data_IF_445484263742
#
_entry.id   IF_445484263742
#
_cell.length_a   1.000
_cell.length_b   1.000
_cell.length_c   1.000
_cell.angle_alpha   90.00
_cell.angle_beta   90.00
_cell.angle_gamma   90.00
#
_symmetry.space_group_name_H-M   'P 1'
#
loop_
_entity.id
_entity.type
_entity.pdbx_description
1 polymer ?
#
# COMPACT_ATOMS: atom_id res chain seq x y z
N UNK A 1 23.81 27.55 41.30
CA UNK A 1 23.72 26.54 40.99
C UNK A 1 23.36 26.10 39.50
N UNK A 2 24.20 25.60 38.66
CA UNK A 2 23.86 25.60 37.36
C UNK A 2 22.91 24.23 37.15
N UNK A 3 21.94 24.25 36.08
CA UNK A 3 21.24 22.93 35.88
C UNK A 3 21.94 21.89 35.24
N UNK A 4 21.76 20.46 35.68
CA UNK A 4 22.26 19.31 35.39
C UNK A 4 21.48 18.82 34.14
N UNK A 5 22.45 18.69 33.10
CA UNK A 5 21.69 18.65 31.87
C UNK A 5 21.10 17.13 31.86
N UNK A 6 20.39 16.82 31.27
CA UNK A 6 19.41 15.51 30.90
C UNK A 6 20.57 14.60 30.56
N UNK A 7 20.70 13.39 30.60
CA UNK A 7 21.80 12.61 29.89
C UNK A 7 20.64 12.01 28.66
N UNK A 8 21.49 12.29 27.47
CA UNK A 8 21.39 12.26 25.79
C UNK A 8 20.90 10.81 26.29
N UNK A 9 19.59 10.32 25.09
CA UNK A 9 18.79 9.15 24.53
C UNK A 9 19.82 8.18 24.13
N UNK A 10 20.93 7.62 24.87
CA UNK A 10 22.21 6.36 24.39
C UNK A 10 21.68 4.87 23.42
N UNK A 11 22.56 5.66 22.44
CA UNK A 11 22.66 4.88 20.85
C UNK A 11 21.96 3.18 21.20
N UNK A 12 21.82 2.67 22.59
CA UNK A 12 21.29 1.32 22.77
C UNK A 12 19.76 1.23 22.56
N UNK A 13 19.48 2.33 23.34
CA UNK A 13 17.75 3.04 22.86
C UNK A 13 17.07 3.10 21.78
N UNK A 14 17.80 3.30 20.76
CA UNK A 14 17.24 3.66 19.39
C UNK A 14 17.98 2.33 18.51
N UNK A 15 18.85 1.40 19.16
CA UNK A 15 19.04 0.08 18.30
C UNK A 15 17.70 -1.20 18.68
N UNK A 16 16.84 -1.06 19.90
CA UNK A 16 16.01 -1.62 20.47
C UNK A 16 15.05 -2.07 19.28
N UNK A 17 14.61 -0.20 18.94
CA UNK A 17 13.33 -0.42 18.03
C UNK A 17 13.94 -0.60 17.09
N UNK A 18 14.85 -0.12 16.53
CA UNK A 18 15.64 -0.58 14.88
C UNK A 18 15.68 -1.87 14.72
N UNK A 19 15.66 -2.91 15.60
CA UNK A 19 15.58 -4.23 15.63
C UNK A 19 14.47 -4.92 15.37
N UNK A 20 13.60 -4.68 16.56
CA UNK A 20 12.38 -4.39 15.80
C UNK A 20 11.56 -4.12 14.84
N UNK A 21 11.85 -3.15 14.58
CA UNK A 21 11.38 -2.44 12.70
C UNK A 21 11.99 -4.20 11.49
N UNK A 22 13.41 -4.08 11.92
CA UNK A 22 14.05 -5.33 11.04
C UNK A 22 13.23 -6.66 11.23
N UNK A 23 13.08 -7.42 12.12
CA UNK A 23 12.61 -7.84 12.47
C UNK A 23 11.05 -8.41 12.05
N UNK A 24 10.39 -7.05 12.13
CA UNK A 24 9.18 -7.20 11.35
C UNK A 24 8.91 -7.46 10.10
N UNK A 25 9.85 -6.22 9.43
CA UNK A 25 10.12 -6.62 8.00
C UNK A 25 10.50 -7.48 7.66
N UNK A 26 11.25 -8.14 8.29
CA UNK A 26 11.72 -9.60 8.04
C UNK A 26 10.67 -10.83 8.53
N UNK A 27 10.02 -10.67 9.27
CA UNK A 27 8.62 -11.80 9.38
C UNK A 27 7.87 -11.35 8.49
N UNK A 28 7.05 -10.28 8.28
CA UNK A 28 6.37 -10.14 7.40
C UNK A 28 6.96 -10.81 5.64
N UNK A 29 8.14 -10.26 5.38
CA UNK A 29 8.69 -10.59 4.33
C UNK A 29 8.80 -11.84 4.75
N UNK A 30 8.87 -12.85 5.45
CA UNK A 30 9.09 -14.40 5.63
C UNK A 30 7.26 -14.96 5.57
N UNK A 31 6.50 -14.16 6.13
CA UNK A 31 5.42 -14.67 5.69
C UNK A 31 4.74 -14.69 4.35
N UNK A 32 5.26 -13.55 3.63
CA UNK A 32 4.69 -13.29 2.54
C UNK A 32 5.50 -14.27 1.73
N UNK A 33 6.80 -14.68 1.60
CA UNK A 33 7.83 -15.78 1.00
C UNK A 33 6.87 -17.08 1.46
N UNK A 34 6.60 -16.98 2.33
CA UNK A 34 5.31 -18.96 2.81
C UNK A 34 4.57 -18.96 1.56
N UNK A 35 3.73 -17.76 1.36
CA UNK A 35 2.58 -17.40 0.96
C UNK A 35 2.95 -17.59 -0.68
N UNK A 36 3.77 -17.05 -0.94
CA UNK A 36 4.20 -17.40 -2.46
C UNK A 36 4.67 -18.64 -2.58
N UNK A 37 5.09 -19.84 -1.83
CA UNK A 37 5.46 -21.17 -1.82
C UNK A 37 3.70 -21.98 -2.42
N UNK A 38 2.93 -21.21 -1.23
CA UNK A 38 1.74 -22.08 -1.81
C UNK A 38 0.59 -21.94 -2.84
N UNK A 39 0.86 -20.25 -3.12
CA UNK A 39 0.22 -19.88 -4.22
C UNK A 39 0.68 -20.33 -5.74
N UNK A 40 2.07 -20.36 -5.59
CA UNK A 40 2.69 -21.18 -6.84
C UNK A 40 1.59 -22.64 -8.01
N UNK A 41 0.98 -23.35 -6.87
CA UNK A 41 0.16 -24.33 -7.33
C UNK A 41 -1.13 -23.69 -7.73
N UNK A 42 -1.92 -22.98 -8.02
CA UNK A 42 -2.79 -22.32 -7.89
C UNK A 42 -3.56 -21.10 -8.77
N UNK A 43 -2.82 -21.73 -10.15
CA UNK A 43 -2.77 -20.44 -11.45
C UNK A 43 -4.33 -20.77 -12.11
N UNK A 44 -5.33 -21.63 -12.19
CA UNK A 44 -6.71 -21.93 -12.21
C UNK A 44 -7.36 -21.01 -11.56
N UNK A 45 -7.27 -21.04 -9.91
CA UNK A 45 -8.04 -20.67 -9.15
C UNK A 45 -8.12 -19.58 -9.48
N UNK A 46 -6.79 -18.91 -9.06
CA UNK A 46 -6.22 -17.30 -9.40
C UNK A 46 -7.46 -16.85 -10.35
N UNK A 47 -7.44 -17.48 -11.51
CA UNK A 47 -8.83 -17.31 -13.02
C UNK A 47 -9.77 -17.16 -12.61
N UNK A 48 -10.30 -18.37 -11.56
CA UNK A 48 -11.61 -18.35 -11.56
C UNK A 48 -12.01 -17.28 -10.50
N UNK A 49 -11.23 -16.74 -9.37
CA UNK A 49 -11.59 -15.67 -8.94
C UNK A 49 -11.56 -14.53 -9.29
N UNK A 50 -11.01 -14.22 -10.12
CA UNK A 50 -10.73 -13.19 -11.26
C UNK A 50 -12.31 -12.75 -12.33
N UNK A 51 -12.39 -13.76 -12.40
CA UNK A 51 -13.88 -14.44 -13.22
C UNK A 51 -15.05 -13.67 -12.25
N UNK A 52 -14.90 -14.22 -11.25
CA UNK A 52 -16.47 -14.33 -10.12
C UNK A 52 -16.42 -12.40 -9.58
N UNK A 53 -15.04 -12.36 -8.99
CA UNK A 53 -14.94 -10.59 -9.12
C UNK A 53 -15.83 -10.05 -10.12
N UNK A 54 -15.38 -10.15 -11.26
CA UNK A 54 -15.29 -9.30 -12.72
C UNK A 54 -17.54 -9.53 -12.69
N UNK A 55 -17.87 -10.93 -12.33
CA UNK A 55 -19.56 -11.34 -11.94
C UNK A 55 -19.77 -10.17 -11.08
N UNK A 56 -19.47 -10.38 -9.84
CA UNK A 56 -19.92 -9.21 -8.78
C UNK A 56 -19.91 -7.41 -9.58
N UNK A 57 -18.74 -7.42 -10.03
CA UNK A 57 -18.50 -5.87 -10.29
C UNK A 57 -19.66 -5.68 -11.68
N UNK A 58 -20.16 -6.33 -11.91
CA UNK A 58 -21.21 -6.34 -13.33
C UNK A 58 -22.48 -6.66 -12.67
N UNK A 59 -22.46 -7.27 -11.52
CA UNK A 59 -24.15 -7.71 -10.77
C UNK A 59 -24.12 -5.75 -9.90
N UNK A 60 -22.82 -5.27 -9.74
CA UNK A 60 -23.00 -3.64 -8.96
C UNK A 60 -22.76 -3.56 -9.84
N UNK A 61 -22.95 -3.11 -11.41
CA UNK A 61 -22.88 -2.22 -12.56
C UNK A 61 -21.87 -1.15 -12.34
N UNK A 62 -20.24 -1.77 -12.15
CA UNK A 62 -18.91 -0.86 -12.02
C UNK A 62 -19.40 -1.07 -13.94
N UNK A 63 -18.37 0.24 -14.18
CA UNK A 63 -17.66 0.80 -15.59
C UNK A 63 -17.02 -0.78 -15.92
N UNK A 64 -16.47 -0.69 -17.02
CA UNK A 64 -15.70 -1.54 -17.44
C UNK A 64 -14.60 -1.06 -17.48
N UNK A 65 -13.78 -1.57 -16.85
CA UNK A 65 -12.00 -1.65 -16.93
C UNK A 65 -11.42 -1.60 -18.46
N UNK A 66 -11.60 -2.64 -19.24
CA UNK A 66 -11.54 -2.46 -20.76
C UNK A 66 -11.72 -1.54 -21.46
N UNK A 67 -12.85 -0.48 -21.22
CA UNK A 67 -13.13 0.63 -21.45
C UNK A 67 -11.98 1.49 -21.15
N UNK A 68 -11.95 2.03 -19.67
CA UNK A 68 -10.91 2.73 -20.08
C UNK A 68 -9.55 2.65 -19.75
N UNK A 69 -9.19 1.58 -19.83
CA UNK A 69 -7.95 1.26 -20.58
C UNK A 69 -7.72 1.28 -22.26
N UNK A 70 -8.68 1.30 -22.87
CA UNK A 70 -8.78 1.36 -24.31
C UNK A 70 -8.73 2.81 -24.49
N UNK A 71 -9.27 3.45 -23.67
CA UNK A 71 -9.66 4.98 -23.76
C UNK A 71 -8.35 6.01 -23.16
N UNK A 72 -7.57 5.51 -22.35
CA UNK A 72 -6.12 5.30 -22.10
C UNK A 72 -4.95 4.73 -23.03
N UNK A 73 -4.73 4.27 -23.69
CA UNK A 73 -4.54 3.33 -24.98
C UNK A 73 -4.41 4.55 -25.85
N UNK A 74 -5.52 4.81 -25.92
CA UNK A 74 -5.45 6.28 -27.28
C UNK A 74 -4.96 7.86 -26.95
N UNK A 75 -4.78 7.63 -25.58
CA UNK A 75 -3.96 9.11 -25.08
C UNK A 75 -2.32 9.32 -25.29
N UNK A 76 -1.97 10.01 -26.27
CA UNK A 76 -0.24 9.94 -26.24
C UNK A 76 0.43 10.53 -25.00
N UNK A 77 1.24 9.09 -24.34
CA UNK A 77 2.00 9.55 -23.43
C UNK A 77 1.57 8.84 -21.86
N UNK A 78 -0.04 8.91 -22.07
CA UNK A 78 -0.57 8.99 -21.11
C UNK A 78 -0.46 7.30 -20.24
N UNK A 79 -0.32 6.38 -20.76
CA UNK A 79 -0.31 5.11 -20.58
C UNK A 79 1.17 4.86 -20.01
N UNK A 80 2.21 5.01 -20.49
CA UNK A 80 3.83 5.10 -20.12
C UNK A 80 3.93 5.91 -18.98
N UNK A 81 3.14 7.62 -19.17
CA UNK A 81 3.06 7.86 -17.64
C UNK A 81 2.75 7.03 -16.64
N UNK A 82 1.59 6.75 -16.84
CA UNK A 82 0.88 5.59 -15.51
C UNK A 82 2.03 4.28 -15.16
N UNK A 83 2.41 3.77 -16.12
CA UNK A 83 3.10 3.12 -15.75
C UNK A 83 4.88 3.17 -14.81
N UNK A 84 5.12 4.87 -14.87
CA UNK A 84 6.42 5.36 -13.95
C UNK A 84 5.61 5.56 -12.46
N UNK A 85 4.41 6.13 -12.85
CA UNK A 85 3.63 6.74 -11.64
C UNK A 85 3.30 5.52 -10.55
N UNK A 86 3.39 4.36 -11.26
CA UNK A 86 2.86 2.63 -10.75
C UNK A 86 4.50 2.55 -9.92
N UNK A 87 5.63 2.71 -10.57
CA UNK A 87 6.78 2.58 -9.90
C UNK A 87 6.90 3.68 -8.67
N UNK A 88 6.76 4.52 -9.14
CA UNK A 88 6.74 5.99 -8.28
C UNK A 88 5.77 5.96 -6.68
N UNK A 89 5.08 5.73 -6.78
CA UNK A 89 4.35 5.35 -5.50
C UNK A 89 5.22 5.00 -4.44
N UNK A 90 6.04 3.63 -5.02
CA UNK A 90 6.65 3.37 -3.75
C UNK A 90 7.64 4.45 -3.08
N UNK A 91 8.42 5.27 -3.53
CA UNK A 91 9.30 6.47 -3.29
C UNK A 91 8.21 7.41 -2.22
N UNK A 92 7.21 7.77 -3.35
CA UNK A 92 6.63 8.81 -2.57
C UNK A 92 5.99 8.38 -0.89
N UNK A 93 6.00 6.69 -1.24
CA UNK A 93 5.22 6.43 0.13
C UNK A 93 6.50 6.76 1.44
N UNK A 94 7.45 6.04 1.08
CA UNK A 94 9.17 6.22 1.63
C UNK A 94 9.00 7.83 2.28
N UNK A 95 9.08 8.72 1.09
CA UNK A 95 9.67 9.82 0.92
C UNK A 95 8.79 10.86 2.16
N UNK A 96 6.97 10.49 2.42
CA UNK A 96 5.97 10.94 2.93
C UNK A 96 6.31 9.96 4.86
N UNK A 97 7.13 8.86 4.67
CA UNK A 97 7.32 8.41 6.32
C UNK A 97 8.20 9.30 6.44
N UNK A 98 9.60 9.54 5.79
CA UNK A 98 10.33 10.29 6.27
C UNK A 98 10.06 11.05 6.79
N UNK A 99 8.99 12.34 6.05
CA UNK A 99 8.67 13.72 6.10
C UNK A 99 8.26 13.36 7.56
N UNK A 100 7.27 12.89 7.82
CA UNK A 100 6.42 12.42 8.88
C UNK A 100 7.21 12.12 10.05
N UNK A 101 8.24 11.11 9.96
CA UNK A 101 9.09 11.06 11.05
C UNK A 101 9.79 12.77 10.93
N UNK A 102 10.59 13.24 10.17
CA UNK A 102 11.26 14.58 10.81
C UNK A 102 10.21 15.31 11.08
N UNK A 103 8.91 15.59 10.91
CA UNK A 103 8.02 16.61 11.58
C UNK A 103 7.15 16.63 12.33
N UNK A 104 6.70 15.49 11.82
CA UNK A 104 5.37 15.09 12.79
C UNK A 104 5.54 13.41 13.80
N UNK A 105 6.14 13.06 14.73
CA UNK A 105 6.63 11.82 14.82
C UNK A 105 5.22 10.84 15.33
N UNK A 106 4.15 11.96 16.03
CA UNK A 106 3.08 10.96 16.07
C UNK A 106 2.39 10.67 14.75
N UNK A 107 2.06 11.44 13.63
CA UNK A 107 1.83 10.67 12.55
C UNK A 107 2.48 9.72 11.86
N UNK A 108 3.84 9.78 12.11
CA UNK A 108 4.54 8.81 11.72
C UNK A 108 4.25 7.49 12.35
N UNK A 109 4.22 7.41 13.44
CA UNK A 109 3.55 6.09 14.49
C UNK A 109 2.53 5.87 14.15
N UNK A 110 1.61 6.53 13.71
CA UNK A 110 0.08 5.70 13.22
C UNK A 110 -0.11 5.46 12.44
N UNK A 111 0.80 6.51 11.16
CA UNK A 111 0.49 5.58 10.18
C UNK A 111 1.40 4.34 9.93
N UNK A 112 3.44 4.28 10.46
CA UNK A 112 4.04 3.44 10.36
C UNK A 112 2.91 2.09 10.95
N UNK A 113 2.09 2.21 12.12
CA UNK A 113 1.59 0.66 12.10
C UNK A 113 0.62 0.46 11.50
N UNK A 114 -0.46 1.47 11.09
CA UNK A 114 -1.56 1.48 10.38
C UNK A 114 -0.72 0.44 8.66
N UNK A 115 0.21 0.78 8.19
CA UNK A 115 0.77 0.60 6.82
C UNK A 115 1.02 -1.25 7.55
N UNK A 116 1.86 -1.37 8.23
CA UNK A 116 2.42 -2.61 9.02
C UNK A 116 0.88 -3.72 8.98
N UNK A 117 -0.29 -3.26 9.70
CA UNK A 117 -0.85 -4.01 10.06
C UNK A 117 -2.26 -3.82 8.41
N UNK A 118 -2.13 -3.47 7.69
CA UNK A 118 -3.15 -3.17 6.21
C UNK A 118 -2.16 -3.82 5.04
N UNK A 119 -1.00 -3.81 5.39
CA UNK A 119 -0.20 -5.12 4.43
C UNK A 119 0.16 -6.21 4.84
N UNK A 120 0.17 -6.57 6.59
CA UNK A 120 -0.17 -7.96 7.01
C UNK A 120 -1.20 -8.45 6.71
N UNK A 121 -2.55 -7.88 7.05
CA UNK A 121 -4.22 -8.50 6.45
C UNK A 121 -3.74 -8.80 5.09
N UNK A 122 -3.69 -7.64 4.33
CA UNK A 122 -3.49 -7.56 2.61
C UNK A 122 -2.83 -9.06 2.25
N UNK A 123 -1.49 -8.76 2.73
CA UNK A 123 -0.83 -10.62 2.71
C UNK A 123 -1.40 -11.49 2.76
N UNK A 124 -2.32 -11.58 4.31
CA UNK A 124 -2.87 -12.89 4.23
C UNK A 124 -4.02 -12.65 3.47
N UNK A 125 -4.64 -11.89 2.91
CA UNK A 125 -5.70 -12.08 1.97
C UNK A 125 -5.64 -12.87 0.74
N UNK A 126 -3.91 -11.82 0.05
CA UNK A 126 -3.32 -12.65 -0.84
C UNK A 126 -3.14 -14.15 -1.15
N UNK A 127 -2.59 -14.76 -0.33
CA UNK A 127 -2.36 -16.11 0.22
C UNK A 127 -4.04 -17.01 0.03
N UNK A 128 -4.95 -16.33 0.35
CA UNK A 128 -6.33 -17.29 0.58
C UNK A 128 -7.12 -16.78 -0.31
N UNK A 129 -6.92 -15.53 -0.76
CA UNK A 129 -7.61 -15.27 -2.20
C UNK A 129 -6.55 -14.79 -3.48
N UNK A 130 -6.05 -16.02 -4.22
CA UNK A 130 -4.97 -15.30 -4.94
C UNK A 130 -5.91 -14.44 -6.15
N UNK A 131 -5.56 -13.98 -6.87
CA UNK A 131 -6.22 -13.30 -8.24
C UNK A 131 -5.18 -12.41 -9.11
N UNK A 132 -5.82 -13.45 -10.39
CA UNK A 132 -5.39 -13.16 -11.90
C UNK A 132 -5.85 -11.77 -11.83
N UNK A 133 -4.79 -10.84 -12.17
CA UNK A 133 -4.60 -9.23 -12.52
C UNK A 133 -5.28 -8.94 -14.19
N UNK A 134 -5.93 -8.10 -14.38
CA UNK A 134 -6.62 -7.21 -15.86
C UNK A 134 -5.78 -7.98 -16.86
N UNK A 135 -4.49 -7.62 -16.58
CA UNK A 135 -3.49 -7.39 -17.52
C UNK A 135 -2.92 -9.07 -18.35
N UNK A 136 -3.40 -9.96 -17.21
CA UNK A 136 -2.74 -11.41 -17.27
C UNK A 136 -4.17 -12.31 -17.74
N UNK A 137 -5.14 -11.98 -17.40
CA UNK A 137 -7.00 -12.52 -17.27
C UNK A 137 -6.58 -12.61 -18.84
N UNK A 138 -6.72 -14.62 -19.90
CA UNK A 138 -7.20 -14.63 -20.75
C UNK A 138 -8.38 -14.32 -21.17
N UNK A 139 -8.99 -13.98 -22.40
CA UNK A 139 -10.21 -13.32 -22.93
C UNK A 139 -10.40 -12.03 -22.51
N UNK A 140 -10.11 -11.30 -22.02
CA UNK A 140 -10.34 -9.96 -21.44
C UNK A 140 -10.16 -8.70 -22.46
N UNK A 141 -9.45 -9.11 -23.34
CA UNK A 141 -9.17 -7.64 -24.04
C UNK A 141 -8.36 -6.93 -23.92
N UNK A 142 -7.21 -6.74 -22.44
CA UNK A 142 -6.26 -5.60 -22.03
C UNK A 142 -5.16 -6.11 -21.99
N UNK A 143 -4.34 -5.28 -22.00
CA UNK A 143 -3.10 -4.97 -22.43
C UNK A 143 -1.69 -4.78 -21.32
N UNK A 144 -1.11 -5.69 -20.85
CA UNK A 144 0.50 -5.40 -20.27
C UNK A 144 1.28 -4.00 -20.20
N UNK A 145 0.46 -3.21 -20.22
CA UNK A 145 1.38 -1.66 -20.53
C UNK A 145 2.32 -1.54 -19.82
N UNK A 146 2.74 -2.18 -19.01
CA UNK A 146 4.52 -2.48 -18.24
C UNK A 146 5.17 -3.33 -19.01
N UNK A 147 4.83 -4.19 -19.49
CA UNK A 147 5.68 -5.45 -20.73
C UNK A 147 5.75 -4.68 -21.58
N UNK A 148 4.79 -4.29 -22.44
CA UNK A 148 4.90 -3.59 -23.46
C UNK A 148 5.74 -2.12 -23.69
N UNK A 149 5.74 -1.62 -22.85
CA UNK A 149 6.35 0.09 -22.52
C UNK A 149 8.12 0.17 -22.15
N UNK A 150 8.18 -1.45 -21.66
CA UNK A 150 9.56 -1.09 -20.89
C UNK A 150 9.86 -0.87 -19.41
N UNK A 151 8.29 -0.57 -18.82
CA UNK A 151 8.36 -0.31 -17.55
C UNK A 151 8.13 -0.98 -16.73
N UNK A 152 7.62 -2.58 -17.17
CA UNK A 152 7.11 -3.53 -15.68
C UNK A 152 7.82 -2.95 -14.79
N UNK A 153 6.82 -3.63 -13.39
CA UNK A 153 7.54 -3.61 -12.29
C UNK A 153 7.84 -5.14 -12.03
N UNK A 154 7.87 -6.17 -12.77
CA UNK A 154 7.57 -7.45 -12.63
C UNK A 154 9.58 -7.79 -13.38
N UNK A 155 9.61 -7.02 -14.47
CA UNK A 155 11.24 -7.64 -15.48
C UNK A 155 12.51 -7.15 -14.86
N UNK A 156 13.39 -7.68 -14.66
CA UNK A 156 14.85 -7.49 -15.21
C UNK A 156 15.43 -7.13 -13.34
N UNK A 157 14.79 -7.79 -12.38
CA UNK A 157 15.79 -7.85 -10.96
C UNK A 157 15.26 -9.02 -10.10
N UNK A 158 16.38 -8.74 -9.10
CA UNK A 158 16.18 -9.83 -7.94
C UNK A 158 14.59 -9.44 -7.06
N UNK A 159 14.50 -8.05 -6.95
CA UNK A 159 13.21 -7.83 -6.56
C UNK A 159 12.03 -7.68 -7.15
N UNK A 160 12.12 -7.87 -8.63
CA UNK A 160 11.13 -7.89 -9.40
C UNK A 160 10.74 -9.72 -9.67
N UNK A 161 11.52 -10.64 -9.37
CA UNK A 161 11.19 -11.66 -9.52
C UNK A 161 10.78 -12.23 -7.93
N UNK A 162 10.53 -11.23 -6.89
CA UNK A 162 9.95 -11.53 -5.77
C UNK A 162 8.82 -11.32 -5.70
N UNK A 163 8.28 -10.64 -6.29
CA UNK A 163 6.95 -10.30 -6.86
C UNK A 163 5.81 -10.98 -7.33
N UNK A 164 4.74 -11.07 -6.68
CA UNK A 164 4.00 -12.03 -7.40
C UNK A 164 2.97 -11.14 -7.61
N UNK A 165 3.17 -11.37 -9.28
CA UNK A 165 2.22 -11.03 -10.46
C UNK A 165 0.33 -11.54 -10.36
N UNK A 166 0.40 -12.49 -10.07
CA UNK A 166 -0.78 -12.80 -9.22
C UNK A 166 -1.72 -12.78 -8.35
N UNK A 167 -0.95 -11.69 -7.43
CA UNK A 167 -1.38 -11.28 -6.23
C UNK A 167 -2.38 -9.49 -6.77
N UNK A 168 -3.64 -9.92 -7.48
CA UNK A 168 -4.07 -8.53 -7.49
C UNK A 168 -4.56 -7.46 -6.54
N UNK A 169 -5.55 -8.95 -5.53
CA UNK A 169 -6.80 -8.62 -4.62
C UNK A 169 -6.11 -8.77 -2.78
N UNK A 170 -5.96 -7.88 -2.31
CA UNK A 170 -6.38 -6.44 -2.46
C UNK A 170 -5.38 -5.63 -3.06
N UNK A 171 -6.33 -4.23 -3.40
CA UNK A 171 -4.55 -3.37 -3.95
C UNK A 171 -3.89 -2.81 -2.86
N UNK A 172 -2.87 -2.95 -2.58
CA UNK A 172 -1.65 -2.56 -1.77
C UNK A 172 -1.34 -0.78 -1.79
N UNK A 173 -1.18 -0.82 -3.46
CA UNK A 173 -1.33 0.93 -3.87
C UNK A 173 -2.17 1.62 -3.43
N UNK A 174 -3.47 1.24 -3.93
CA UNK A 174 -4.56 2.15 -3.46
C UNK A 174 -4.62 2.04 -1.92
N UNK A 175 -4.79 1.39 -1.03
CA UNK A 175 -4.64 1.54 0.13
C UNK A 175 -3.43 1.85 0.54
N UNK A 176 -2.34 1.74 0.50
CA UNK A 176 -1.30 2.89 1.06
C UNK A 176 -1.44 4.16 0.61
N UNK A 177 -1.86 4.68 -0.31
CA UNK A 177 -2.66 5.49 -1.18
C UNK A 177 -3.62 6.43 -0.17
N UNK A 178 -4.40 5.87 -0.04
CA UNK A 178 -5.35 6.27 0.56
C UNK A 178 -5.29 6.73 2.23
N UNK A 179 -4.49 5.65 3.10
CA UNK A 179 -3.46 5.33 4.20
C UNK A 179 -2.71 6.69 4.47
N UNK A 180 -1.87 7.30 3.60
CA UNK A 180 -1.06 8.30 3.44
C UNK A 180 -1.91 9.84 3.70
N UNK A 181 -2.93 9.53 2.50
CA UNK A 181 -3.87 10.83 2.33
C UNK A 181 -4.62 11.23 3.48
N UNK A 182 -5.52 10.45 3.95
CA UNK A 182 -5.92 10.81 5.61
C UNK A 182 -4.65 10.93 6.31
N UNK A 183 -3.87 10.59 6.80
CA UNK A 183 -2.41 10.60 7.72
C UNK A 183 -2.48 12.08 7.34
N UNK A 184 -2.33 12.96 5.85
CA UNK A 184 -1.27 14.00 5.69
C UNK A 184 -3.05 15.07 6.11
N UNK A 185 -4.00 14.43 5.62
CA UNK A 185 -5.00 15.40 6.11
C UNK A 185 -5.32 15.83 7.41
N UNK A 186 -4.88 14.69 7.74
CA UNK A 186 -5.18 14.89 9.20
C UNK A 186 -4.53 15.70 10.28
N UNK A 187 -2.67 15.83 9.59
CA UNK A 187 -1.66 16.42 10.39
C UNK A 187 -1.52 18.00 10.02
N UNK A 188 -1.87 17.55 8.75
CA UNK A 188 -2.16 19.60 8.25
C UNK A 188 -2.63 19.90 8.29
N UNK A 189 -2.23 21.38 8.69
CA UNK A 189 -3.09 22.31 8.80
C UNK A 189 -3.52 23.48 7.73
N UNK A 190 -2.57 23.72 6.63
CA UNK A 190 -2.87 24.33 5.65
C UNK A 190 -3.63 23.55 4.74
N UNK A 191 -4.85 24.91 4.06
CA UNK A 191 -5.59 24.10 3.09
C UNK A 191 -5.31 23.02 1.38
N UNK A 192 -4.03 23.29 1.78
CA UNK A 192 -3.37 23.03 0.95
C UNK A 192 -3.24 20.99 0.96
N UNK A 193 -3.61 20.66 2.18
CA UNK A 193 -3.82 19.06 2.75
C UNK A 193 -4.64 18.79 2.20
N UNK A 194 -5.43 18.97 1.51
CA UNK A 194 -6.70 18.67 0.31
C UNK A 194 -5.98 17.90 -1.06
N UNK A 195 -4.97 18.68 -1.19
CA UNK A 195 -4.20 17.97 -2.50
C UNK A 195 -4.12 16.92 -2.19
N UNK A 196 -3.72 16.24 -1.16
CA UNK A 196 -3.63 14.65 -0.67
C UNK A 196 -4.66 14.10 -1.09
N UNK A 197 -5.57 14.07 -1.36
CA UNK A 197 -6.96 13.66 -1.64
C UNK A 197 -6.05 13.08 -3.33
N UNK A 198 -5.85 14.05 -4.13
CA UNK A 198 -5.33 13.66 -5.17
C UNK A 198 -4.96 12.14 -5.97
N UNK A 199 -4.18 12.01 -4.69
CA UNK A 199 -2.90 10.78 -4.69
C UNK A 199 -3.69 9.46 -4.59
N UNK A 200 -4.34 9.26 -4.11
CA UNK A 200 -5.48 7.60 -3.99
C UNK A 200 -6.05 7.78 -5.24
N UNK A 201 -6.83 9.08 -5.93
CA UNK A 201 -7.29 8.99 -6.87
C UNK A 201 -6.62 8.54 -8.45
N UNK A 202 -5.44 9.95 -8.32
CA UNK A 202 -4.31 8.89 -9.44
C UNK A 202 -3.89 7.24 -9.05
N UNK A 203 -3.30 7.49 -8.12
CA UNK A 203 -2.90 5.73 -8.01
C UNK A 203 -4.44 4.47 -8.27
N UNK A 204 -5.24 5.00 -8.55
CA UNK A 204 -7.06 4.32 -8.41
C UNK A 204 -6.90 4.30 -10.33
N UNK A 205 -6.61 5.71 -10.48
CA UNK A 205 -6.61 5.51 -12.28
C UNK A 205 -5.70 4.69 -12.74
N UNK A 206 -4.42 5.04 -11.91
CA UNK A 206 -3.26 4.26 -12.80
C UNK A 206 -3.03 2.85 -12.76
N UNK A 207 -3.57 2.21 -11.58
CA UNK A 207 -3.94 0.69 -11.73
C UNK A 207 -4.55 -0.17 -12.64
N UNK A 208 -5.97 0.87 -12.51
CA UNK A 208 -6.93 0.22 -13.62
C UNK A 208 -6.08 0.58 -14.74
N UNK A 209 -5.85 1.38 -15.11
CA UNK A 209 -5.58 1.72 -16.82
C UNK A 209 -4.22 1.05 -17.33
N UNK A 210 -3.48 0.93 -16.21
CA UNK A 210 -2.02 -0.22 -16.06
C UNK A 210 -2.40 -2.02 -15.94
N UNK A 211 -3.89 -1.97 -15.89
CA UNK A 211 -4.45 -3.90 -16.12
C UNK A 211 -3.49 -3.89 -14.82
N UNK A 212 -3.46 -3.43 -13.41
CA UNK A 212 -2.72 -4.36 -12.84
C UNK A 212 -4.22 -4.51 -11.40
N UNK A 213 -5.00 -3.79 -11.62
CA UNK A 213 -6.34 -3.95 -10.47
C UNK A 213 -7.48 -3.74 -11.16
N UNK A 214 -8.40 -4.37 -10.60
CA UNK A 214 -9.68 -4.21 -10.50
C UNK A 214 -10.48 -3.19 -9.81
N UNK A 215 -11.55 -3.18 -9.96
CA UNK A 215 -12.70 -1.57 -8.84
C UNK A 215 -12.72 -2.15 -7.78
N UNK A 216 -12.93 -3.89 -7.47
CA UNK A 216 -13.29 -4.06 -6.39
C UNK A 216 -11.55 -4.36 -5.54
N UNK A 217 -10.35 -4.68 -6.26
CA UNK A 217 -9.41 -4.87 -5.57
C UNK A 217 -9.04 -3.43 -4.82
N UNK A 218 -9.35 -2.36 -5.54
CA UNK A 218 -9.10 -0.94 -4.94
C UNK A 218 -10.15 -1.29 -3.61
N UNK A 219 -11.38 -1.15 -3.35
CA UNK A 219 -12.33 -1.15 -2.84
C UNK A 219 -11.66 -1.90 -1.33
N UNK A 220 -11.52 -3.29 -1.44
CA UNK A 220 -11.19 -3.87 -0.82
C UNK A 220 -9.59 -3.44 0.02
N UNK A 221 -8.79 -2.78 -0.75
CA UNK A 221 -7.31 -1.98 0.02
C UNK A 221 -7.74 -0.96 0.80
N UNK A 222 -8.65 -0.10 -0.02
CA UNK A 222 -9.46 0.92 1.06
C UNK A 222 -9.99 0.69 2.14
N UNK A 223 -10.46 -0.77 2.16
CA UNK A 223 -11.47 -0.61 3.16
C UNK A 223 -10.72 -1.68 4.40
N UNK A 224 -9.30 -2.18 4.00
CA UNK A 224 -8.48 -2.62 4.91
C UNK A 224 -8.01 -1.46 5.54
N UNK A 225 -7.09 -0.03 4.52
CA UNK A 225 -6.51 0.70 5.06
C UNK A 225 -6.86 1.98 6.45
N UNK A 226 -8.39 1.61 5.49
CA UNK A 226 -9.14 2.58 7.05
C UNK A 226 -9.36 2.48 7.86
N UNK A 227 -9.74 0.56 8.33
CA UNK A 227 -9.90 0.28 9.05
C UNK A 227 -8.26 -0.21 10.15
N UNK A 228 -7.43 -0.35 8.97
CA UNK A 228 -6.18 -0.19 10.24
C UNK A 228 -5.75 1.21 10.64
N UNK A 229 -6.20 1.77 9.98
CA UNK A 229 -6.02 3.33 10.81
C UNK A 229 -6.80 3.83 11.93
N UNK A 230 -8.06 3.28 11.52
CA UNK A 230 -8.95 3.41 12.65
C UNK A 230 -8.85 2.10 14.24
N UNK A 231 -8.05 0.93 14.10
CA UNK A 231 -7.98 0.24 14.80
C UNK A 231 -6.79 1.03 15.33
N UNK A 232 -5.62 1.10 14.82
CA UNK A 232 -4.61 2.34 15.32
C UNK A 232 -4.88 3.72 15.54
N UNK A 233 -5.99 4.41 15.14
CA UNK A 233 -6.22 5.68 16.79
C UNK A 233 -6.48 5.20 17.27
N UNK A 234 -7.53 3.95 18.12
CA UNK A 234 -7.87 3.62 19.92
C UNK A 234 -6.59 3.16 20.34
N UNK A 235 -5.58 2.27 19.56
CA UNK A 235 -4.17 1.81 20.30
C UNK A 235 -3.77 3.37 20.61
N UNK A 236 -3.53 3.55 21.80
CA UNK A 236 -3.08 5.47 22.33
C UNK A 236 -2.11 4.03 22.71
N UNK A 237 -0.70 4.50 22.56
CA UNK A 237 0.93 4.12 23.53
C UNK A 237 0.25 4.89 24.97
N UNK A 238 0.82 3.99 26.26
CA UNK A 238 0.77 4.02 27.37
C UNK A 238 1.46 5.41 27.06
N UNK A 239 0.91 6.63 27.77
CA UNK A 239 1.55 7.53 27.80
C UNK A 239 2.74 7.36 29.16
N UNK A 240 4.12 7.88 28.70
CA UNK A 240 5.27 8.23 29.75
C UNK A 240 4.81 8.70 31.38
N UNK A 241 4.28 8.37 31.60
CA UNK A 241 3.79 8.27 33.14
C UNK A 241 4.78 9.30 33.64
N UNK A 242 4.14 10.90 33.32
CA UNK A 242 5.08 11.84 33.92
C UNK A 242 4.84 11.51 35.81
N UNK A 243 6.42 11.71 36.37
CA UNK A 243 6.60 11.27 37.39
C UNK A 243 5.46 12.55 38.05
N UNK A 244 4.70 12.00 38.78
CA UNK A 244 3.92 12.94 39.26
C UNK A 244 4.84 13.85 40.60
N UNK A 245 4.83 14.89 40.63
CA UNK A 245 5.52 16.15 41.09
C UNK A 245 4.29 15.70 42.66
N UNK A 246 4.88 14.90 43.16
CA UNK A 246 4.37 15.27 44.68
C UNK A 246 5.52 15.83 45.50
N UNK A 247 5.14 17.08 45.64
CA UNK A 247 5.82 17.56 46.38
C UNK A 247 4.92 18.51 47.30
N UNK A 248 5.08 17.81 48.41
CA UNK A 248 4.95 18.58 50.32
C UNK A 248 4.64 17.38 50.77
#
# INVERSE_FOLDING_TARGET
MRPVAAPGRGIRSALLPAVAETVLVLALFGLYNLGRLVAKGRLHTADDHARSLLDAEGALRLPAEEALQQWALGVPHLVGLADRYYLLHFPITVGVLVWLYARHRPGYRWARRSLVLATAVAMLVHIWVPMTPPRLLAGLGMVDTGAVGGNSAYGGSPVSELANEYAAMPSLHVGWAVLLAVVLVRTGRSRLRWLWVLHPLVTLLVVVVTANHYWLDAAAGTAIALGALALMARVRCPAEESPSRSGT
#
